data_IF_209488410397
#
_entry.id   IF_209488410397
#
_cell.length_a   1.000
_cell.length_b   1.000
_cell.length_c   1.000
_cell.angle_alpha   90.00
_cell.angle_beta   90.00
_cell.angle_gamma   90.00
#
_symmetry.space_group_name_H-M   'P 1'
#
loop_
_entity.id
_entity.type
_entity.pdbx_description
1 polymer ?
#
# COMPACT_ATOMS: atom_id res chain seq x y z
N UNK A 1 -67.87 -23.42 -10.80
CA UNK A 1 -66.21 -23.85 -11.44
C UNK A 1 -65.89 -22.26 -10.97
N UNK A 2 -65.54 -22.13 -9.86
CA UNK A 2 -64.52 -20.98 -9.70
C UNK A 2 -63.08 -21.03 -10.11
N UNK A 3 -62.27 -20.51 -10.46
CA UNK A 3 -60.88 -21.00 -10.78
C UNK A 3 -60.23 -19.58 -10.37
N UNK A 4 -59.32 -19.83 -9.10
CA UNK A 4 -59.03 -19.01 -8.19
C UNK A 4 -57.70 -18.73 -8.98
N UNK A 5 -56.81 -17.54 -9.15
CA UNK A 5 -55.88 -17.02 -9.72
C UNK A 5 -54.72 -17.12 -8.15
N UNK A 6 -53.36 -17.52 -8.23
CA UNK A 6 -52.80 -17.82 -7.06
C UNK A 6 -51.99 -16.21 -7.33
N UNK A 7 -52.12 -15.43 -6.44
CA UNK A 7 -51.60 -14.06 -6.08
C UNK A 7 -50.05 -14.44 -5.65
N UNK A 8 -48.77 -14.38 -6.36
CA UNK A 8 -47.76 -14.36 -6.63
C UNK A 8 -46.93 -12.92 -5.70
N UNK A 9 -46.57 -13.51 -4.56
CA UNK A 9 -46.15 -12.22 -3.82
C UNK A 9 -44.77 -12.29 -3.91
N UNK A 10 -43.99 -11.48 -5.31
CA UNK A 10 -42.76 -11.10 -5.23
C UNK A 10 -42.45 -10.85 -4.32
N UNK A 11 -41.82 -10.91 -3.31
CA UNK A 11 -40.61 -10.42 -2.06
C UNK A 11 -39.53 -10.00 -3.36
N UNK A 12 -39.42 -8.58 -3.63
CA UNK A 12 -38.10 -7.81 -3.95
C UNK A 12 -37.69 -7.40 -2.97
N UNK A 13 -36.00 -8.06 -2.69
CA UNK A 13 -35.00 -8.47 -1.43
C UNK A 13 -34.36 -6.54 -2.24
N UNK A 14 -35.14 -5.95 -1.45
CA UNK A 14 -34.28 -4.46 -1.85
C UNK A 14 -33.03 -4.75 -0.82
N UNK A 15 -31.62 -4.92 -1.12
CA UNK A 15 -30.47 -5.22 -1.03
C UNK A 15 -29.85 -3.64 -0.36
N UNK A 16 -30.15 -2.91 0.35
CA UNK A 16 -29.53 -1.84 0.74
C UNK A 16 -28.41 -1.91 1.11
N UNK A 17 -27.68 -2.41 -0.26
CA UNK A 17 -26.14 -1.79 -0.07
C UNK A 17 -25.92 -0.17 -0.05
N UNK A 18 -26.52 0.03 1.22
CA UNK A 18 -26.04 1.81 1.98
C UNK A 18 -24.66 1.83 1.74
N UNK A 19 -23.93 2.09 0.63
CA UNK A 19 -22.94 2.67 0.50
C UNK A 19 -22.43 3.47 1.74
N UNK A 20 -22.23 3.08 2.50
CA UNK A 20 -21.63 4.14 3.72
C UNK A 20 -20.53 4.74 3.67
N UNK A 21 -20.40 5.69 2.81
CA UNK A 21 -19.21 6.45 2.46
C UNK A 21 -18.33 6.83 4.18
N UNK A 22 -17.58 7.14 4.53
CA UNK A 22 -16.59 7.32 5.93
C UNK A 22 -17.29 8.51 5.71
N UNK A 23 -17.79 8.97 7.42
CA UNK A 23 -17.96 10.46 7.06
C UNK A 23 -16.59 10.65 8.30
N UNK A 24 -15.98 11.24 7.42
CA UNK A 24 -14.48 12.23 7.87
C UNK A 24 -14.61 13.50 8.88
N UNK A 25 -14.53 13.36 10.30
CA UNK A 25 -14.61 14.66 10.98
C UNK A 25 -13.64 15.44 10.45
N UNK A 26 -13.86 16.86 10.23
CA UNK A 26 -12.99 18.10 9.67
C UNK A 26 -11.54 17.96 10.94
N UNK A 27 -10.67 18.42 10.48
CA UNK A 27 -9.65 18.62 11.46
C UNK A 27 -9.63 19.83 12.34
N UNK A 28 -9.12 20.16 13.52
CA UNK A 28 -9.53 21.16 13.75
C UNK A 28 -8.28 21.85 14.76
N UNK A 29 -7.98 22.62 14.80
CA UNK A 29 -7.31 23.88 15.64
C UNK A 29 -7.69 24.78 16.24
N UNK A 30 -7.79 24.86 17.57
CA UNK A 30 -8.37 25.78 18.58
C UNK A 30 -8.08 27.59 17.73
N UNK A 31 -9.48 27.45 18.14
CA UNK A 31 -9.72 29.18 17.25
C UNK A 31 -9.01 29.32 16.01
N UNK A 32 -8.90 28.69 14.90
CA UNK A 32 -8.50 28.75 13.73
C UNK A 32 -9.82 28.13 12.96
N UNK A 33 -10.42 28.74 11.92
CA UNK A 33 -11.29 28.70 11.11
C UNK A 33 -10.71 28.14 9.47
N UNK A 34 -11.60 27.41 8.66
CA UNK A 34 -11.43 26.93 7.45
C UNK A 34 -11.53 27.80 6.32
N UNK A 35 -10.75 27.95 5.47
CA UNK A 35 -10.31 29.70 4.65
C UNK A 35 -10.43 29.68 3.37
N UNK A 36 -10.32 27.93 3.06
CA UNK A 36 -10.77 27.57 1.45
C UNK A 36 -8.99 27.23 1.05
N UNK A 37 -9.02 26.98 -0.18
CA UNK A 37 -8.07 25.74 -0.87
C UNK A 37 -7.38 27.60 -1.77
N UNK A 38 -7.93 28.31 -1.97
CA UNK A 38 -7.26 29.31 -3.27
C UNK A 38 -6.08 29.92 -2.37
N UNK A 39 -6.80 30.05 -1.03
CA UNK A 39 -5.57 31.51 -0.53
C UNK A 39 -4.39 30.82 0.16
N UNK A 40 -4.39 29.37 0.23
CA UNK A 40 -2.57 28.51 -0.21
C UNK A 40 -2.24 28.52 -0.98
N UNK A 41 -2.75 29.03 -2.33
CA UNK A 41 -2.27 28.87 -3.69
C UNK A 41 -1.07 30.36 -3.78
N UNK A 42 -1.28 31.00 -3.10
CA UNK A 42 -1.03 32.70 -3.36
C UNK A 42 0.86 32.63 -3.03
N UNK A 43 0.79 31.46 -1.69
CA UNK A 43 2.02 31.16 -1.03
C UNK A 43 2.79 29.62 -1.56
N UNK A 44 2.02 28.79 -1.45
CA UNK A 44 2.18 27.43 -1.85
C UNK A 44 2.08 26.94 -3.33
N UNK A 45 2.49 27.81 -4.40
CA UNK A 45 2.30 27.74 -6.01
C UNK A 45 2.49 26.47 -6.44
N UNK A 46 3.73 25.85 -6.41
CA UNK A 46 4.04 25.16 -6.95
C UNK A 46 3.62 23.56 -6.66
N UNK A 47 3.56 23.60 -4.70
CA UNK A 47 2.72 22.25 -4.30
C UNK A 47 1.27 22.42 -4.88
N UNK A 48 0.49 23.60 -4.98
CA UNK A 48 -0.94 23.92 -5.13
C UNK A 48 -0.77 23.21 -6.89
N UNK A 49 0.25 23.10 -7.90
CA UNK A 49 0.21 23.21 -8.81
C UNK A 49 0.30 21.34 -9.44
N UNK A 50 1.51 21.05 -8.38
CA UNK A 50 1.33 19.52 -7.99
C UNK A 50 0.40 19.13 -7.67
N UNK A 51 -0.44 19.11 -6.40
CA UNK A 51 -1.49 18.58 -5.95
C UNK A 51 -2.63 18.58 -6.89
N UNK A 52 -3.27 19.22 -7.98
CA UNK A 52 -3.93 19.16 -9.00
C UNK A 52 -4.14 17.79 -9.58
N UNK A 53 -3.30 17.29 -10.31
CA UNK A 53 -2.47 16.10 -10.73
C UNK A 53 -2.59 14.66 -9.13
N UNK A 54 -2.78 15.04 -8.38
CA UNK A 54 -3.27 14.06 -7.26
C UNK A 54 -4.34 13.30 -7.33
N UNK A 55 -4.52 12.30 -7.11
CA UNK A 55 -5.66 11.19 -6.76
C UNK A 55 -6.54 11.68 -5.72
N UNK A 56 -5.52 12.91 -4.83
CA UNK A 56 -6.03 13.24 -3.73
C UNK A 56 -7.18 14.57 -3.93
N UNK A 57 -6.76 15.43 -4.90
CA UNK A 57 -7.43 15.97 -5.27
C UNK A 57 -8.81 15.97 -6.03
N UNK A 58 -9.06 14.72 -6.45
CA UNK A 58 -10.03 14.46 -7.32
C UNK A 58 -10.95 13.81 -6.30
N UNK A 59 -10.66 13.63 -4.85
CA UNK A 59 -11.91 13.08 -3.75
C UNK A 59 -12.95 13.79 -3.87
N UNK A 60 -14.26 13.22 -3.98
CA UNK A 60 -15.15 14.04 -3.43
C UNK A 60 -15.42 13.29 -1.97
N UNK A 61 -15.66 13.90 -0.93
CA UNK A 61 -16.01 13.72 0.44
C UNK A 61 -17.57 14.08 0.31
N UNK A 62 -18.52 13.19 0.48
CA UNK A 62 -19.68 13.91 0.73
C UNK A 62 -20.00 14.29 2.26
N UNK A 63 -20.65 15.32 2.34
CA UNK A 63 -21.08 15.74 3.75
C UNK A 63 -19.85 16.16 4.64
N UNK A 64 -18.49 16.97 3.91
CA UNK A 64 -18.14 17.46 4.67
C UNK A 64 -18.14 19.07 4.30
N UNK A 65 -18.88 19.67 4.95
CA UNK A 65 -18.74 21.14 5.15
C UNK A 65 -17.60 22.15 4.94
N UNK A 66 -16.79 21.52 4.45
CA UNK A 66 -15.31 22.08 3.84
C UNK A 66 -15.47 23.52 3.06
N UNK A 67 -15.21 24.44 2.94
CA UNK A 67 -15.16 25.43 2.40
C UNK A 67 -14.53 24.80 0.79
N UNK A 68 -15.06 24.89 -0.16
CA UNK A 68 -14.45 24.66 -1.34
C UNK A 68 -13.87 23.69 -1.45
N UNK A 69 -14.66 22.25 -1.12
CA UNK A 69 -14.18 20.69 -0.91
C UNK A 69 -13.30 20.29 -0.77
N UNK A 70 -12.70 19.16 -1.26
CA UNK A 70 -11.78 18.22 -1.09
C UNK A 70 -9.99 19.01 -0.95
N UNK A 71 -9.23 19.53 -0.14
CA UNK A 71 -7.99 20.16 -0.93
C UNK A 71 -7.09 20.17 0.31
N UNK A 72 -6.26 21.37 0.81
CA UNK A 72 -5.39 21.56 1.55
C UNK A 72 -5.67 21.50 2.75
N UNK A 73 -6.87 22.01 3.47
CA UNK A 73 -7.30 22.03 4.57
C UNK A 73 -7.89 20.61 5.07
N UNK A 74 -8.23 19.72 3.83
CA UNK A 74 -8.63 17.94 4.41
C UNK A 74 -7.90 17.46 5.24
N UNK A 75 -6.32 17.80 4.82
CA UNK A 75 -5.37 17.01 5.42
C UNK A 75 -4.50 18.38 6.67
N UNK A 76 -4.11 19.70 6.42
CA UNK A 76 -3.71 20.55 7.08
C UNK A 76 -4.03 21.15 8.33
N UNK A 77 -6.22 21.09 8.02
CA UNK A 77 -6.50 21.32 8.81
C UNK A 77 -6.97 23.17 8.63
N UNK A 78 -7.49 23.84 9.42
CA UNK A 78 -8.22 25.51 8.98
C UNK A 78 -7.08 26.28 8.76
N UNK A 79 -7.24 26.87 7.77
CA UNK A 79 -5.77 27.15 7.61
C UNK A 79 -5.75 28.74 8.20
N UNK A 80 -6.68 29.41 8.84
CA UNK A 80 -6.84 31.08 9.24
C UNK A 80 -5.88 31.47 10.01
N UNK A 81 -4.87 30.71 11.14
CA UNK A 81 -3.86 31.37 12.02
C UNK A 81 -2.47 31.34 11.10
N UNK A 82 -2.57 30.16 10.40
CA UNK A 82 -1.48 30.17 9.36
C UNK A 82 -0.72 31.68 8.71
N UNK A 83 -2.17 31.73 8.13
CA UNK A 83 -2.15 32.62 7.50
C UNK A 83 -2.13 33.78 8.07
N UNK A 84 -2.57 34.41 8.60
CA UNK A 84 -3.09 35.61 10.49
C UNK A 84 -1.46 35.85 10.34
N UNK A 85 -0.76 34.65 10.87
CA UNK A 85 0.87 34.43 11.22
C UNK A 85 1.44 34.58 9.90
N UNK A 86 1.55 35.50 9.14
CA UNK A 86 2.73 34.76 7.58
C UNK A 86 3.21 33.83 7.69
N UNK A 87 2.63 32.74 7.72
CA UNK A 87 2.89 31.60 7.64
C UNK A 87 3.48 30.82 8.83
N UNK A 88 4.31 29.62 9.10
CA UNK A 88 4.69 28.94 10.25
C UNK A 88 4.06 27.87 10.72
N UNK A 89 4.99 26.61 10.66
CA UNK A 89 4.41 25.02 11.07
C UNK A 89 3.42 25.12 12.30
N UNK A 90 4.05 26.11 13.08
CA UNK A 90 3.22 25.85 14.25
C UNK A 90 1.23 25.62 14.34
N UNK A 91 1.34 27.04 13.46
CA UNK A 91 -0.11 26.90 13.37
C UNK A 91 -1.25 26.38 12.63
N UNK A 92 -0.54 25.31 11.79
CA UNK A 92 -0.82 24.17 10.96
C UNK A 92 -0.68 23.43 11.38
N UNK A 93 -1.30 21.85 11.33
CA UNK A 93 -0.91 20.37 10.98
C UNK A 93 -0.11 19.78 10.22
N UNK A 94 0.91 19.29 10.37
CA UNK A 94 1.81 18.76 9.30
C UNK A 94 1.64 16.98 9.27
N UNK A 95 0.63 16.59 8.19
CA UNK A 95 0.61 15.36 8.36
C UNK A 95 1.33 14.34 7.87
N UNK A 96 3.22 14.80 7.89
CA UNK A 96 4.18 14.40 7.63
C UNK A 96 4.61 13.74 9.02
N UNK A 97 3.86 14.57 9.87
CA UNK A 97 4.66 14.22 11.61
C UNK A 97 3.51 13.59 12.52
N UNK A 98 2.00 13.48 11.60
CA UNK A 98 0.79 13.42 12.36
C UNK A 98 0.17 11.94 11.49
N UNK A 99 0.94 10.76 11.39
CA UNK A 99 -0.11 9.58 10.75
C UNK A 99 -1.45 9.39 10.60
N UNK A 100 -1.86 9.95 11.73
CA UNK A 100 -3.12 9.80 12.09
C UNK A 100 -4.18 11.23 11.13
N UNK A 101 -3.51 11.46 10.07
CA UNK A 101 -4.10 12.82 9.79
C UNK A 101 -4.40 12.18 8.51
N UNK A 102 -3.39 11.02 8.21
CA UNK A 102 -3.75 9.78 6.79
C UNK A 102 -4.16 9.01 6.59
N UNK A 103 -4.60 7.52 8.60
CA UNK A 103 -5.37 7.23 8.80
C UNK A 103 -6.85 7.43 9.30
N UNK A 104 -7.23 8.58 9.24
CA UNK A 104 -8.43 9.03 9.29
C UNK A 104 -9.77 8.61 7.70
N UNK A 105 -8.54 8.67 6.63
CA UNK A 105 -9.14 8.01 5.61
C UNK A 105 -8.92 6.91 5.15
N UNK A 106 -7.56 6.12 5.55
CA UNK A 106 -6.77 5.44 5.21
C UNK A 106 -7.01 4.22 6.49
N UNK A 107 -7.78 3.94 6.97
CA UNK A 107 -8.41 3.24 7.70
C UNK A 107 -8.19 1.53 7.69
N UNK A 108 -7.67 0.97 6.59
CA UNK A 108 -7.50 -0.30 5.98
C UNK A 108 -6.14 -0.10 6.28
N UNK A 109 -4.83 0.78 6.25
CA UNK A 109 -3.57 0.76 6.15
C UNK A 109 -3.40 0.90 7.44
N UNK A 110 -4.43 1.45 8.08
CA UNK A 110 -3.98 1.58 9.88
C UNK A 110 -4.30 0.26 10.37
N UNK A 111 -5.02 -0.69 9.70
CA UNK A 111 -5.20 -1.89 10.74
C UNK A 111 -3.98 -2.97 10.11
N UNK A 112 -3.39 -2.57 9.13
CA UNK A 112 -2.15 -3.13 8.19
C UNK A 112 -1.28 -2.63 9.44
N UNK A 113 -1.07 -1.51 9.82
CA UNK A 113 0.59 -1.34 10.44
C UNK A 113 0.12 -1.93 11.98
N UNK A 114 -0.68 -2.27 12.24
CA UNK A 114 -1.12 -3.32 13.43
C UNK A 114 -0.91 -4.61 13.60
N UNK A 115 -0.56 -5.13 11.99
CA UNK A 115 -0.09 -6.72 12.08
C UNK A 115 1.68 -6.91 12.55
N UNK A 116 2.13 -8.01 12.95
CA UNK A 116 2.92 -8.38 13.62
C UNK A 116 4.79 -7.55 12.52
N UNK A 117 4.06 -8.15 11.52
CA UNK A 117 5.07 -7.80 10.29
C UNK A 117 4.86 -5.92 10.26
N UNK A 118 5.61 -4.79 10.45
CA UNK A 118 5.32 -3.84 9.79
C UNK A 118 6.21 -2.86 9.79
N UNK A 119 6.10 -1.87 8.86
CA UNK A 119 7.49 -0.72 9.35
C UNK A 119 6.85 0.07 10.44
N UNK A 120 8.00 0.98 10.99
CA UNK A 120 7.24 1.29 12.27
C UNK A 120 6.75 3.03 12.65
N UNK A 121 5.50 2.72 11.89
CA UNK A 121 4.73 3.97 11.43
C UNK A 121 3.68 4.40 12.83
N UNK A 122 3.03 3.39 12.82
CA UNK A 122 2.56 3.60 14.03
C UNK A 122 3.03 3.76 15.79
N UNK A 123 4.79 3.85 15.79
CA UNK A 123 5.48 3.85 16.73
C UNK A 123 5.98 5.63 16.44
N UNK A 124 5.90 6.01 15.24
CA UNK A 124 6.25 7.54 14.90
C UNK A 124 7.90 7.55 14.67
N UNK A 125 8.35 5.82 13.68
CA UNK A 125 9.75 6.02 13.46
C UNK A 125 9.99 6.62 12.59
N UNK A 126 8.76 6.47 11.59
CA UNK A 126 8.61 6.73 10.01
C UNK A 126 7.08 7.17 10.05
N UNK A 127 6.99 7.89 8.57
CA UNK A 127 5.67 8.70 8.53
C UNK A 127 5.23 8.04 7.10
N UNK A 128 3.90 8.52 6.43
CA UNK A 128 3.86 7.85 5.24
C UNK A 128 4.38 8.60 4.05
N UNK A 129 4.87 10.04 4.24
CA UNK A 129 4.99 11.16 2.97
C UNK A 129 7.02 10.46 3.02
N UNK A 130 7.50 9.62 3.65
CA UNK A 130 8.97 9.28 3.34
C UNK A 130 8.76 8.08 1.94
N UNK A 131 7.61 7.68 1.65
CA UNK A 131 7.76 6.68 0.34
C UNK A 131 6.31 6.95 0.13
N UNK A 132 5.28 7.99 0.38
CA UNK A 132 4.32 8.52 -0.64
C UNK A 132 4.01 9.96 -0.70
N UNK A 133 3.92 10.78 -1.91
CA UNK A 133 3.87 11.88 -2.32
C UNK A 133 2.48 12.18 -2.62
N UNK A 134 1.56 12.43 -1.01
CA UNK A 134 0.03 13.33 -1.12
C UNK A 134 -0.11 14.04 -1.96
N UNK A 135 0.77 15.14 -2.28
CA UNK A 135 0.70 16.10 -3.80
C UNK A 135 0.82 15.95 -4.63
N UNK A 136 1.45 14.92 -4.92
CA UNK A 136 2.10 14.53 -6.39
C UNK A 136 1.29 13.19 -7.05
N UNK A 137 2.26 12.35 -7.78
CA UNK A 137 1.83 11.40 -8.41
C UNK A 137 2.64 10.10 -7.25
N UNK A 138 1.26 9.62 -7.29
CA UNK A 138 1.21 7.85 -6.06
C UNK A 138 2.15 6.85 -6.78
N UNK A 139 3.27 7.04 -5.79
CA UNK A 139 4.48 5.63 -6.27
C UNK A 139 3.24 4.12 -6.62
N UNK A 140 1.91 4.72 -5.87
CA UNK A 140 1.17 2.80 -6.06
C UNK A 140 0.35 3.22 -7.44
N UNK A 141 0.23 3.72 -8.47
CA UNK A 141 -0.12 3.56 -9.53
C UNK A 141 1.33 3.85 -10.74
N UNK A 142 1.56 2.70 -10.66
CA UNK A 142 2.20 2.11 -12.01
C UNK A 142 2.24 2.49 -12.70
N UNK A 143 1.93 3.11 -13.86
CA UNK A 143 2.04 3.89 -15.50
C UNK A 143 3.18 3.18 -16.20
N UNK A 144 3.41 1.40 -16.11
CA UNK A 144 3.97 0.98 -16.82
C UNK A 144 5.54 0.55 -16.33
N UNK A 145 6.60 -0.24 -16.81
CA UNK A 145 7.64 -0.47 -16.16
C UNK A 145 8.68 0.36 -15.65
N UNK A 146 8.21 1.90 -16.49
CA UNK A 146 9.02 3.27 -15.19
C UNK A 146 8.94 3.21 -13.49
N UNK A 147 7.48 2.95 -13.23
CA UNK A 147 7.03 2.98 -12.11
C UNK A 147 7.52 2.05 -11.41
N UNK A 148 7.42 0.89 -11.33
CA UNK A 148 8.04 -0.50 -11.13
C UNK A 148 9.56 0.33 -10.45
N UNK A 149 10.22 0.26 -11.31
CA UNK A 149 11.26 0.69 -11.08
C UNK A 149 11.97 2.17 -10.20
N UNK A 150 10.83 3.28 -10.27
CA UNK A 150 10.89 4.15 -8.91
C UNK A 150 10.09 3.20 -7.58
N UNK A 151 9.11 2.72 -7.38
CA UNK A 151 9.08 1.91 -6.73
C UNK A 151 9.74 1.04 -5.79
N UNK A 152 11.13 0.90 -6.68
CA UNK A 152 11.83 0.05 -6.17
C UNK A 152 13.00 1.10 -5.55
N UNK A 153 13.08 1.74 -6.26
CA UNK A 153 14.37 3.25 -6.10
C UNK A 153 13.90 4.01 -4.62
N UNK A 154 12.40 3.90 -3.99
CA UNK A 154 12.10 4.45 -2.76
C UNK A 154 12.07 2.87 -1.61
N UNK A 155 12.49 1.86 -1.86
CA UNK A 155 13.13 0.73 -1.05
C UNK A 155 14.03 1.11 -0.71
N UNK A 156 14.96 1.12 -1.82
CA UNK A 156 16.33 1.42 -1.90
C UNK A 156 17.25 2.16 -0.95
N UNK A 157 16.35 3.11 -1.06
CA UNK A 157 16.54 4.33 -0.02
C UNK A 157 17.54 3.87 1.42
N UNK A 158 16.48 2.80 2.03
CA UNK A 158 16.68 2.17 3.19
C UNK A 158 17.64 0.77 3.42
N UNK A 159 16.82 0.21 2.17
CA UNK A 159 17.25 -1.33 1.91
C UNK A 159 18.52 -1.53 0.89
N UNK A 160 19.38 -1.35 1.08
CA UNK A 160 20.25 -1.28 0.09
C UNK A 160 20.94 -2.44 -0.68
N UNK A 161 21.20 -3.54 1.08
CA UNK A 161 21.37 -4.74 0.49
C UNK A 161 21.07 -5.64 -0.37
N UNK A 162 19.44 -5.54 -0.32
CA UNK A 162 18.65 -6.36 -1.21
C UNK A 162 18.43 -5.87 -2.33
N UNK A 163 19.36 -4.55 -2.63
CA UNK A 163 19.01 -4.19 -3.89
C UNK A 163 20.37 -3.76 -5.05
N UNK A 164 21.95 -4.10 -4.34
CA UNK A 164 22.86 -3.98 -4.85
C UNK A 164 22.85 -5.00 -5.86
N UNK A 165 23.90 -4.90 -7.01
CA UNK A 165 23.68 -5.17 -7.64
C UNK A 165 24.56 -7.25 -7.65
N UNK A 166 24.05 -8.13 -8.03
CA UNK A 166 24.10 -9.06 -7.95
C UNK A 166 24.58 -9.60 -9.36
N UNK A 167 25.79 -10.89 -9.06
CA UNK A 167 25.98 -11.59 -10.24
C UNK A 167 24.83 -12.43 -11.15
N UNK A 168 24.03 -12.90 -9.76
CA UNK A 168 23.30 -13.75 -10.22
C UNK A 168 21.26 -13.21 -9.33
N UNK A 169 21.10 -12.17 -10.44
CA UNK A 169 20.04 -11.82 -10.32
C UNK A 169 18.40 -12.52 -9.96
N UNK A 170 17.95 -12.53 -8.81
CA UNK A 170 16.33 -13.05 -9.18
C UNK A 170 15.68 -12.11 -9.74
N UNK A 171 15.14 -12.63 -10.63
CA UNK A 171 14.41 -11.65 -11.97
C UNK A 171 12.89 -11.31 -11.37
N UNK A 172 12.13 -11.56 -10.59
CA UNK A 172 11.15 -10.89 -9.59
C UNK A 172 11.63 -9.71 -8.55
N UNK A 173 12.97 -9.55 -8.72
CA UNK A 173 13.45 -8.16 -8.59
C UNK A 173 13.62 -6.72 -9.40
N UNK A 174 13.05 -7.23 -10.82
CA UNK A 174 12.26 -6.31 -11.69
C UNK A 174 11.23 -6.03 -11.22
N UNK A 175 10.06 -7.19 -10.90
CA UNK A 175 8.83 -6.77 -10.96
C UNK A 175 8.66 -5.79 -9.80
N UNK A 176 9.23 -5.86 -8.84
CA UNK A 176 8.94 -4.81 -8.05
C UNK A 176 9.01 -5.35 -6.45
N UNK A 177 9.43 -4.81 -5.47
CA UNK A 177 9.79 -5.10 -3.69
C UNK A 177 8.19 -6.10 -3.68
N UNK A 178 6.98 -4.96 -4.14
CA UNK A 178 5.65 -5.71 -3.10
C UNK A 178 5.33 -6.39 -4.01
N UNK A 179 5.99 -7.29 -5.22
CA UNK A 179 5.48 -8.68 -5.66
C UNK A 179 5.66 -9.83 -4.40
N UNK A 180 6.18 -9.46 -3.35
CA UNK A 180 6.64 -10.54 -2.50
C UNK A 180 6.60 -9.65 -0.73
N UNK A 181 6.64 -8.74 -0.84
CA UNK A 181 6.58 -7.86 0.47
C UNK A 181 5.12 -6.73 0.29
N UNK A 182 4.37 -6.83 1.86
CA UNK A 182 3.51 -5.85 1.72
C UNK A 182 4.39 -4.25 3.05
N UNK A 183 4.43 -3.23 2.52
CA UNK A 183 5.20 -2.72 3.35
C UNK A 183 4.35 -1.94 4.30
N UNK A 184 3.24 -1.79 4.31
CA UNK A 184 2.31 -1.73 5.29
C UNK A 184 2.35 -2.47 6.26
N UNK A 185 2.00 -3.72 6.29
CA UNK A 185 2.06 -5.06 7.57
C UNK A 185 2.04 -6.58 6.94
N UNK A 186 1.99 -7.63 7.21
CA UNK A 186 1.59 -8.81 7.26
C UNK A 186 2.00 -9.55 8.70
N UNK A 187 0.48 -10.61 8.32
CA UNK A 187 0.89 -11.68 9.63
C UNK A 187 2.53 -12.29 9.33
N UNK A 188 2.64 -12.54 8.35
CA UNK A 188 3.63 -13.15 7.78
C UNK A 188 5.33 -12.28 8.54
N UNK A 189 6.37 -12.80 8.98
CA UNK A 189 7.81 -12.68 8.80
C UNK A 189 8.64 -11.76 7.76
N UNK A 190 8.75 -11.14 7.94
CA UNK A 190 9.33 -10.02 6.81
C UNK A 190 8.43 -9.47 5.93
N UNK A 191 7.50 -8.81 6.44
CA UNK A 191 6.67 -8.73 5.70
C UNK A 191 5.92 -9.53 4.18
N UNK A 192 6.34 -10.26 4.38
CA UNK A 192 5.66 -11.53 3.11
C UNK A 192 3.93 -11.47 2.78
N UNK A 193 3.57 -11.62 1.78
CA UNK A 193 2.79 -11.33 1.18
C UNK A 193 1.96 -12.82 1.43
N UNK A 194 2.71 -13.81 1.37
CA UNK A 194 2.04 -15.48 1.47
C UNK A 194 2.96 -15.99 2.38
N UNK A 195 3.09 -16.68 3.08
CA UNK A 195 3.82 -18.06 4.10
C UNK A 195 4.50 -18.67 3.21
N UNK A 196 6.00 -18.69 3.45
CA UNK A 196 6.84 -19.74 3.13
C UNK A 196 7.13 -20.31 2.03
N UNK A 197 6.69 -21.58 1.76
CA UNK A 197 6.93 -21.91 0.29
C UNK A 197 5.73 -21.75 -0.56
N UNK A 198 4.20 -20.70 -0.43
CA UNK A 198 3.22 -20.65 -0.87
C UNK A 198 3.93 -19.20 -1.57
N UNK A 199 4.66 -18.74 -1.07
CA UNK A 199 5.17 -17.64 -2.02
C UNK A 199 5.49 -17.88 -2.93
N UNK A 200 6.43 -18.69 -3.02
CA UNK A 200 7.70 -19.29 -3.99
C UNK A 200 6.68 -20.00 -5.07
N UNK A 201 5.68 -20.83 -4.85
CA UNK A 201 5.17 -21.10 -5.77
C UNK A 201 4.21 -20.58 -6.53
N UNK A 202 3.73 -19.09 -6.51
CA UNK A 202 3.33 -18.48 -7.09
C UNK A 202 4.05 -18.38 -8.72
N UNK A 203 5.26 -18.70 -8.84
CA UNK A 203 6.00 -18.31 -9.94
C UNK A 203 6.76 -19.79 -10.18
N UNK A 204 7.27 -20.32 -9.19
CA UNK A 204 7.99 -21.33 -8.98
C UNK A 204 6.85 -22.78 -9.44
N UNK A 205 6.41 -22.46 -10.44
CA UNK A 205 5.19 -23.23 -10.88
C UNK A 205 5.64 -25.21 -10.94
N UNK A 206 5.18 -26.43 -10.15
CA UNK A 206 5.06 -27.41 -10.56
C UNK A 206 5.35 -28.09 -11.56
N UNK A 207 6.26 -28.61 -12.11
CA UNK A 207 5.70 -29.61 -13.36
C UNK A 207 5.28 -30.53 -13.43
N UNK A 208 3.92 -31.21 -13.67
CA UNK A 208 3.44 -32.27 -13.84
C UNK A 208 3.40 -32.99 -14.95
N UNK A 209 4.49 -34.12 -15.16
CA UNK A 209 4.37 -34.47 -16.86
C UNK A 209 3.93 -36.17 -16.84
N UNK A 210 4.29 -36.64 -18.33
CA UNK A 210 4.25 -38.02 -18.09
C UNK A 210 5.25 -38.55 -17.78
N UNK A 211 4.74 -39.50 -16.64
CA UNK A 211 6.17 -40.34 -15.66
C UNK A 211 6.64 -39.51 -14.71
N UNK A 212 5.74 -38.32 -14.18
CA UNK A 212 5.80 -38.02 -12.91
C UNK A 212 5.04 -39.31 -11.97
N UNK A 213 5.79 -39.57 -10.93
CA UNK A 213 4.61 -40.24 -9.66
C UNK A 213 3.82 -39.31 -9.25
N UNK A 214 2.54 -40.12 -8.58
CA UNK A 214 1.83 -38.78 -7.87
C UNK A 214 2.62 -38.10 -6.37
N UNK A 215 2.27 -37.49 -6.40
CA UNK A 215 2.70 -36.39 -5.04
C UNK A 215 4.60 -36.13 -5.22
N UNK A 216 5.46 -36.48 -6.56
CA UNK A 216 6.60 -35.64 -6.55
C UNK A 216 5.77 -34.19 -6.99
N UNK A 217 6.91 -33.57 -6.54
CA UNK A 217 7.05 -31.68 -6.60
C UNK A 217 8.53 -31.35 -7.70
N UNK A 218 8.21 -31.47 -8.86
CA UNK A 218 9.28 -30.49 -9.53
C UNK A 218 9.35 -28.77 -9.89
N UNK A 219 10.73 -28.57 -9.12
CA UNK A 219 10.88 -27.32 -9.40
C UNK A 219 12.04 -27.27 -10.43
N UNK A 220 11.84 -26.77 -11.32
CA UNK A 220 12.20 -27.29 -13.11
C UNK A 220 12.68 -28.45 -13.43
N UNK A 221 13.45 -28.91 -13.07
CA UNK A 221 13.73 -30.60 -13.41
C UNK A 221 14.37 -31.57 -12.03
N UNK A 222 13.84 -30.65 -11.12
CA UNK A 222 14.80 -31.42 -9.69
C UNK A 222 13.50 -31.50 -9.01
N UNK A 223 13.64 -32.83 -8.55
CA UNK A 223 12.49 -33.11 -7.61
C UNK A 223 12.44 -32.46 -6.60
N UNK A 224 11.45 -31.87 -5.79
CA UNK A 224 11.91 -31.42 -4.55
C UNK A 224 10.97 -31.89 -3.23
N UNK A 225 9.76 -32.85 -3.43
CA UNK A 225 9.40 -33.48 -2.38
C UNK A 225 9.76 -33.50 -1.16
N UNK A 226 11.08 -34.52 -1.29
CA UNK A 226 11.61 -34.57 0.10
C UNK A 226 12.47 -33.65 0.76
N UNK A 227 12.66 -32.81 -0.29
CA UNK A 227 12.93 -30.92 0.66
C UNK A 227 12.27 -30.18 1.49
N UNK A 228 10.88 -30.33 0.66
CA UNK A 228 9.71 -29.78 1.21
C UNK A 228 9.64 -30.10 2.52
N UNK A 229 10.09 -30.67 2.70
CA UNK A 229 9.83 -31.60 4.47
C UNK A 229 10.56 -31.48 5.79
N UNK A 230 11.96 -31.10 4.58
CA UNK A 230 12.99 -30.19 5.52
C UNK A 230 12.67 -29.02 5.92
N UNK A 231 12.13 -28.18 5.61
CA UNK A 231 11.50 -26.59 5.48
C UNK A 231 11.04 -25.91 4.63
N UNK A 232 11.14 -24.63 4.99
CA UNK A 232 10.97 -23.73 3.50
C UNK A 232 11.88 -23.65 2.92
N UNK A 233 11.54 -23.08 0.98
CA UNK A 233 12.84 -22.82 0.24
C UNK A 233 13.77 -22.53 0.71
N UNK A 234 13.49 -21.16 1.50
CA UNK A 234 14.98 -20.30 2.29
C UNK A 234 15.12 -20.86 3.63
N UNK A 235 14.16 -21.32 4.50
CA UNK A 235 15.01 -21.74 5.99
C UNK A 235 15.81 -22.72 6.18
N UNK A 236 15.83 -24.00 5.54
CA UNK A 236 16.57 -25.10 5.72
C UNK A 236 18.03 -24.66 4.83
N UNK A 237 18.15 -23.68 4.60
CA UNK A 237 19.81 -23.00 4.30
C UNK A 237 20.30 -23.48 2.66
N UNK A 238 18.59 -23.72 2.07
CA UNK A 238 18.51 -24.35 0.44
C UNK A 238 19.31 -23.14 -0.66
N UNK A 239 17.94 -22.18 -0.48
CA UNK A 239 17.80 -20.59 -1.36
C UNK A 239 18.11 -19.51 -0.23
N UNK A 240 18.83 -19.05 0.35
CA UNK A 240 19.16 -18.30 1.63
C UNK A 240 19.20 -16.61 0.48
N UNK A 241 19.71 -16.88 -0.74
CA UNK A 241 19.93 -15.44 -1.37
C UNK A 241 18.63 -15.22 -2.32
N UNK A 242 18.26 -14.97 -1.59
CA UNK A 242 16.84 -14.80 -2.51
C UNK A 242 16.52 -13.63 -3.28
N UNK A 243 17.05 -12.45 -3.13
CA UNK A 243 17.18 -11.52 -3.84
C UNK A 243 18.36 -11.05 -4.69
N UNK A 244 18.93 -12.04 -4.77
CA UNK A 244 20.39 -12.24 -5.68
C UNK A 244 21.35 -13.27 -4.91
N UNK A 245 22.56 -13.34 -6.00
CA UNK A 245 23.88 -14.18 -5.29
C UNK A 245 24.67 -13.82 -5.67
N UNK A 246 25.84 -13.73 -5.51
CA UNK A 246 27.20 -13.73 -6.29
C UNK A 246 28.01 -15.03 -6.56
N UNK A 247 27.32 -16.00 -5.88
CA UNK A 247 27.94 -16.70 -6.11
C UNK A 247 27.78 -18.59 -6.38
N UNK A 248 26.04 -18.29 -6.64
CA UNK A 248 25.37 -19.38 -7.31
C UNK A 248 23.97 -19.26 -7.64
N UNK A 249 23.96 -19.53 -9.02
CA UNK A 249 22.70 -19.57 -9.76
C UNK A 249 21.31 -19.68 -9.60
N UNK A 250 21.81 -20.76 -8.68
CA UNK A 250 20.72 -21.19 -7.36
C UNK A 250 19.39 -20.39 -6.32
N UNK A 251 20.62 -18.82 -5.88
CA UNK A 251 20.22 -18.38 -5.15
C UNK A 251 20.55 -19.10 -3.95
N UNK A 252 21.68 -19.59 -3.87
CA UNK A 252 21.70 -20.55 -2.16
C UNK A 252 22.89 -19.58 -1.63
N UNK A 253 23.67 -18.83 -1.02
CA UNK A 253 24.34 -18.28 -0.63
C UNK A 253 24.35 -16.55 -0.94
#
# INVERSE_FOLDING_TARGET
MVFGLPVGVAFFLISCASLSRPVVAPLEIPGAHYIGNQICSQCHTNITRAFAASPHAHLYLDNVKLPGGTGCESCHGPGSKHVEAGGGARFIINPGKVPDACFRCHLDKHAEFQLPAHHPVIEGRMNCVQCHDPHGGDILKPSGGLAMARLNETCTQCHREQTRPFVFEHPSMREGCVTCHNPHGSINRMMLTQPDNNLCFRCHAQVQGPGVRPGEIFIGQSPHAAYLQMGTCWSAGCHTAVHGSDVDPRLRY
#
